data_IF_788444272017
#
_entry.id   IF_788444272017
#
_cell.length_a   1.000
_cell.length_b   1.000
_cell.length_c   1.000
_cell.angle_alpha   90.00
_cell.angle_beta   90.00
_cell.angle_gamma   90.00
#
_symmetry.space_group_name_H-M   'P 1'
#
loop_
_entity.id
_entity.type
_entity.pdbx_description
1 polymer ?
#
# COMPACT_ATOMS: atom_id res chain seq x y z
N UNK A 1 4.38 23.92 2.05
CA UNK A 1 3.76 23.56 0.89
C UNK A 1 3.47 22.02 1.10
N UNK A 2 2.44 21.06 1.06
CA UNK A 2 2.30 20.19 1.05
C UNK A 2 3.12 18.79 -0.47
N UNK A 3 3.66 18.30 0.34
CA UNK A 3 4.41 17.34 -0.81
C UNK A 3 3.85 17.01 -1.68
N UNK A 4 4.07 16.75 -2.84
CA UNK A 4 3.12 16.62 -4.26
C UNK A 4 2.52 15.42 -4.23
N UNK A 5 4.03 13.91 -3.73
CA UNK A 5 3.79 13.24 -3.60
C UNK A 5 2.85 11.90 -2.85
N UNK A 6 1.70 12.97 -2.08
CA UNK A 6 1.17 12.72 -1.03
C UNK A 6 -0.21 13.67 -1.38
N UNK A 7 -0.35 14.62 -2.52
CA UNK A 7 -1.61 15.19 -2.83
C UNK A 7 -2.54 14.19 -3.46
N UNK A 8 -3.84 14.47 -3.05
CA UNK A 8 -5.24 14.03 -3.46
C UNK A 8 -4.87 14.51 -5.06
N UNK A 9 -5.75 14.15 -6.23
CA UNK A 9 -5.62 14.40 -7.39
C UNK A 9 -5.10 13.59 -8.18
N UNK A 10 -5.84 12.36 -8.93
CA UNK A 10 -5.03 11.80 -9.94
C UNK A 10 -4.62 10.40 -9.20
N UNK A 11 -4.96 9.21 -9.83
CA UNK A 11 -4.63 8.34 -9.74
C UNK A 11 -3.02 7.83 -9.32
N UNK A 12 -2.30 6.98 -8.21
CA UNK A 12 -1.35 6.80 -8.05
C UNK A 12 -1.49 5.23 -8.14
N UNK A 13 -0.05 4.67 -9.29
CA UNK A 13 0.20 3.01 -8.69
C UNK A 13 1.12 2.80 -8.14
N UNK A 14 0.93 1.98 -7.20
CA UNK A 14 1.74 1.33 -6.46
C UNK A 14 2.17 -0.15 -6.19
N UNK A 15 3.12 -0.25 -7.25
CA UNK A 15 3.84 -1.77 -7.70
C UNK A 15 4.08 -2.44 -6.41
N UNK A 16 3.30 -3.60 -5.93
CA UNK A 16 3.84 -4.21 -4.88
C UNK A 16 4.61 -5.33 -5.65
N UNK A 17 6.07 -5.12 -4.72
CA UNK A 17 7.19 -5.97 -5.13
C UNK A 17 6.98 -7.50 -4.65
N UNK A 18 5.94 -8.10 -3.84
CA UNK A 18 5.16 -9.25 -3.71
C UNK A 18 5.22 -10.34 -4.54
N UNK A 19 5.09 -9.39 -5.85
CA UNK A 19 4.94 -10.07 -7.32
C UNK A 19 6.14 -10.17 -8.15
N UNK A 20 7.30 -9.43 -7.57
CA UNK A 20 8.66 -9.05 -8.54
C UNK A 20 9.45 -10.64 -8.10
N UNK A 21 10.79 -10.32 -8.69
CA UNK A 21 11.41 -11.25 -8.52
C UNK A 21 12.35 -11.22 -7.45
N UNK A 22 12.22 -12.05 -6.34
CA UNK A 22 12.92 -11.69 -5.31
C UNK A 22 14.67 -11.54 -5.24
N UNK A 23 15.35 -12.30 -5.89
CA UNK A 23 16.40 -12.72 -6.09
C UNK A 23 17.21 -11.05 -6.84
N UNK A 24 16.09 -9.94 -7.58
CA UNK A 24 16.24 -8.89 -8.18
C UNK A 24 15.79 -7.82 -7.73
N UNK A 25 15.33 -7.94 -6.46
CA UNK A 25 14.52 -6.82 -5.76
C UNK A 25 15.25 -5.22 -6.54
N UNK A 26 16.14 -5.04 -6.24
CA UNK A 26 17.22 -3.69 -6.21
C UNK A 26 16.81 -3.06 -8.22
N UNK A 27 16.85 -4.39 -9.06
CA UNK A 27 16.84 -4.18 -10.43
C UNK A 27 15.06 -3.90 -10.69
N UNK A 28 14.47 -4.73 -10.24
CA UNK A 28 13.05 -5.16 -10.21
C UNK A 28 12.55 -3.19 -10.29
N UNK A 29 12.76 -2.60 -8.72
CA UNK A 29 11.88 -1.56 -8.46
C UNK A 29 12.80 -0.65 -9.39
N UNK A 30 13.46 -0.42 -9.27
CA UNK A 30 14.35 0.24 -10.69
C UNK A 30 13.70 0.47 -11.84
N UNK A 31 13.69 -0.76 -12.67
CA UNK A 31 12.86 -0.61 -13.81
C UNK A 31 11.22 -0.58 -13.86
N UNK A 32 10.49 -0.82 -12.84
CA UNK A 32 9.09 -0.46 -12.30
C UNK A 32 9.40 0.97 -12.16
N UNK A 33 9.80 1.44 -11.60
CA UNK A 33 9.61 3.05 -11.48
C UNK A 33 10.37 3.61 -12.59
N UNK A 34 11.00 3.05 -13.64
CA UNK A 34 11.24 3.91 -14.46
C UNK A 34 10.36 3.38 -16.06
N UNK A 35 9.18 2.70 -15.35
CA UNK A 35 7.82 2.68 -16.55
C UNK A 35 6.86 3.17 -15.69
N UNK A 36 7.28 4.25 -15.01
CA UNK A 36 6.26 5.05 -14.43
C UNK A 36 4.96 5.00 -13.16
N UNK A 37 6.08 3.78 -11.94
CA UNK A 37 5.21 3.44 -10.84
C UNK A 37 5.28 4.68 -10.13
N UNK A 38 4.74 5.13 -9.70
CA UNK A 38 4.57 6.52 -8.41
C UNK A 38 4.85 6.06 -6.91
N UNK A 39 4.86 5.42 -6.36
CA UNK A 39 5.36 4.54 -5.17
C UNK A 39 5.64 2.91 -5.12
N UNK A 40 6.13 2.25 -4.26
CA UNK A 40 6.66 1.00 -4.19
C UNK A 40 6.27 0.48 -2.88
N UNK A 41 5.38 -0.11 -2.91
CA UNK A 41 4.65 -1.04 -1.99
C UNK A 41 4.96 -2.30 -1.69
N UNK A 42 6.06 -2.66 -0.54
CA UNK A 42 5.91 -3.58 0.48
C UNK A 42 5.27 -4.14 1.33
N UNK A 43 5.13 -5.77 0.92
CA UNK A 43 4.21 -6.15 1.60
C UNK A 43 4.91 -7.12 2.73
N UNK A 44 4.98 -6.60 4.11
CA UNK A 44 5.81 -6.99 5.18
C UNK A 44 4.78 -8.41 6.05
N UNK A 45 4.75 -9.43 6.00
CA UNK A 45 4.44 -10.80 6.72
C UNK A 45 5.24 -11.72 7.30
N UNK A 46 4.48 -11.81 8.80
CA UNK A 46 5.55 -12.74 9.66
C UNK A 46 4.45 -13.89 9.82
N UNK A 47 4.31 -14.41 8.88
CA UNK A 47 3.40 -16.00 9.39
C UNK A 47 2.30 -16.54 10.62
N UNK A 48 2.48 -15.21 11.55
CA UNK A 48 1.34 -15.17 12.42
C UNK A 48 -0.07 -14.13 12.12
N UNK A 49 0.07 -13.03 12.16
CA UNK A 49 -0.84 -12.29 11.38
C UNK A 49 -1.38 -12.85 10.19
N UNK A 50 -0.62 -12.91 9.35
CA UNK A 50 -0.66 -13.62 7.69
C UNK A 50 0.00 -15.06 8.25
N UNK A 51 -1.11 -15.86 7.02
CA UNK A 51 -0.06 -17.50 7.03
C UNK A 51 0.70 -17.34 5.89
N UNK A 52 1.42 -16.12 6.25
CA UNK A 52 2.87 -16.01 4.84
C UNK A 52 3.90 -15.58 5.45
N UNK A 53 5.11 -15.83 4.84
CA UNK A 53 6.78 -15.05 5.26
C UNK A 53 7.06 -14.65 4.31
N UNK A 54 7.55 -13.23 4.21
CA UNK A 54 8.00 -12.01 3.14
C UNK A 54 9.14 -11.78 3.83
N UNK A 55 9.39 -10.49 4.42
CA UNK A 55 10.72 -9.64 4.66
C UNK A 55 10.56 -8.87 5.77
N UNK A 56 11.91 -8.27 6.22
CA UNK A 56 11.73 -7.26 7.96
C UNK A 56 12.39 -6.16 6.83
N UNK A 57 12.76 -5.45 8.43
CA UNK A 57 13.72 -4.17 8.10
C UNK A 57 14.83 -4.01 6.96
N UNK A 58 15.48 -5.29 7.00
CA UNK A 58 16.64 -5.08 6.36
C UNK A 58 16.57 -5.08 4.89
N UNK A 59 15.69 -6.04 4.17
CA UNK A 59 15.04 -6.17 3.02
C UNK A 59 15.05 -4.65 2.95
N UNK A 60 14.08 -3.70 3.64
CA UNK A 60 13.68 -2.15 3.44
C UNK A 60 14.95 -1.73 3.36
N UNK A 61 15.68 -1.51 4.03
CA UNK A 61 17.01 -0.89 4.71
C UNK A 61 18.48 -0.76 3.19
N UNK A 62 18.13 -2.53 2.43
CA UNK A 62 18.78 -2.87 1.35
C UNK A 62 18.36 -2.60 -0.03
N UNK A 63 17.08 -2.32 0.20
CA UNK A 63 15.79 -1.71 -0.80
C UNK A 63 16.18 -0.05 -1.30
N UNK A 64 16.35 0.68 -0.29
CA UNK A 64 15.91 1.79 0.05
C UNK A 64 16.58 2.62 -1.40
N UNK A 65 18.50 2.63 -1.30
CA UNK A 65 19.05 3.01 -2.47
C UNK A 65 18.54 2.89 -3.97
N UNK A 66 17.39 2.24 -4.01
CA UNK A 66 16.90 1.81 -5.46
C UNK A 66 15.95 2.43 -5.54
N UNK A 67 15.31 2.73 -4.41
CA UNK A 67 13.56 3.51 -4.52
C UNK A 67 14.09 4.90 -4.45
N UNK A 68 13.56 5.79 -5.58
CA UNK A 68 13.36 7.03 -5.69
C UNK A 68 12.10 7.83 -5.45
N UNK A 69 11.44 6.82 -5.52
CA UNK A 69 9.75 7.37 -5.11
C UNK A 69 9.29 6.96 -3.61
N UNK A 70 8.37 7.12 -3.02
CA UNK A 70 7.82 6.76 -1.96
C UNK A 70 7.96 5.10 -1.85
N UNK A 71 8.59 5.12 -0.34
CA UNK A 71 8.40 3.79 -0.19
C UNK A 71 7.50 3.16 0.61
N UNK A 72 6.11 2.57 0.50
CA UNK A 72 5.07 2.11 1.30
C UNK A 72 5.28 1.03 1.74
N UNK A 73 5.35 0.75 3.23
CA UNK A 73 5.77 -0.10 3.62
C UNK A 73 4.19 -1.29 4.76
N UNK A 74 3.40 -1.43 4.17
CA UNK A 74 2.86 -2.64 4.70
C UNK A 74 3.05 -3.60 5.78
N UNK A 75 2.47 -3.57 6.77
CA UNK A 75 3.20 -4.23 7.93
C UNK A 75 1.59 -5.17 8.64
N UNK A 76 1.45 -6.59 7.75
CA UNK A 76 0.68 -7.61 8.50
C UNK A 76 1.66 -8.33 9.25
N UNK A 77 1.43 -7.55 10.60
CA UNK A 77 2.31 -8.34 11.48
C UNK A 77 1.57 -8.25 12.88
N UNK A 78 2.26 -8.86 13.95
CA UNK A 78 1.71 -8.94 14.82
C UNK A 78 2.38 -9.21 16.41
N UNK A 79 2.88 -8.40 17.21
CA UNK A 79 2.48 -6.98 17.48
C UNK A 79 3.59 -6.28 16.39
N UNK A 80 3.07 -4.91 16.12
CA UNK A 80 3.33 -4.07 15.30
C UNK A 80 4.48 -3.15 16.11
N UNK A 81 3.94 -2.78 17.08
CA UNK A 81 4.83 -1.84 17.89
C UNK A 81 6.19 -1.80 17.90
N UNK A 82 6.60 -3.02 18.34
CA UNK A 82 8.37 -2.92 18.59
C UNK A 82 9.19 -2.84 17.14
N UNK A 83 8.34 -2.70 15.96
CA UNK A 83 8.91 -3.23 14.70
C UNK A 83 8.96 -1.37 14.25
N UNK A 84 8.52 -0.47 14.41
CA UNK A 84 8.41 0.79 13.81
C UNK A 84 9.51 1.59 13.55
N UNK A 85 9.93 1.37 14.44
CA UNK A 85 10.97 2.33 14.48
C UNK A 85 12.23 1.56 13.96
N UNK A 86 12.22 -0.19 13.89
CA UNK A 86 13.62 -0.12 12.78
C UNK A 86 12.61 -0.04 11.19
N UNK A 87 11.73 0.03 11.16
CA UNK A 87 11.42 0.40 9.20
C UNK A 87 11.43 1.94 9.02
N UNK A 88 11.45 2.61 9.85
CA UNK A 88 11.72 3.89 10.10
C UNK A 88 13.14 4.05 9.38
N UNK A 89 13.89 3.40 10.69
CA UNK A 89 15.19 3.80 10.36
C UNK A 89 15.52 2.54 8.76
N UNK A 90 14.63 1.97 8.38
CA UNK A 90 15.45 1.38 7.08
C UNK A 90 15.09 2.09 5.55
N UNK A 91 13.76 2.99 6.06
CA UNK A 91 14.06 3.96 5.05
C UNK A 91 12.83 3.89 4.84
N UNK A 92 11.80 3.69 5.45
CA UNK A 92 10.15 4.05 4.57
C UNK A 92 9.47 5.50 4.88
N UNK A 93 8.81 5.54 4.02
CA UNK A 93 8.07 6.93 3.78
C UNK A 93 7.14 6.55 4.43
N UNK A 94 5.89 5.41 4.18
CA UNK A 94 4.69 5.45 4.98
C UNK A 94 5.41 3.89 5.61
N UNK A 95 4.30 3.95 6.98
CA UNK A 95 3.92 2.65 7.90
C UNK A 95 2.51 2.48 7.63
N UNK A 96 2.05 1.10 6.76
CA UNK A 96 0.72 1.17 7.21
C UNK A 96 0.70 -0.01 8.26
N UNK A 97 -0.29 0.25 9.64
CA UNK A 97 -0.29 -0.77 10.70
C UNK A 97 -1.75 -1.47 10.16
N UNK A 98 -2.33 -2.56 10.39
CA UNK A 98 -3.67 -3.00 10.66
C UNK A 98 -4.57 -2.92 12.15
N UNK A 99 -5.66 -2.21 12.02
CA UNK A 99 -6.27 -2.05 13.01
C UNK A 99 -6.68 -3.35 13.97
N UNK A 100 -6.88 -4.46 12.96
CA UNK A 100 -6.84 -5.77 13.99
C UNK A 100 -5.55 -6.09 14.53
N UNK A 101 -4.67 -5.23 13.89
CA UNK A 101 -2.71 -5.80 14.49
C UNK A 101 -2.51 -5.95 16.09
N UNK A 102 -3.56 -4.71 16.91
CA UNK A 102 -2.89 -4.50 17.87
C UNK A 102 -4.36 -4.07 18.99
N UNK A 103 -4.40 -3.53 20.58
CA UNK A 103 -5.83 -2.95 21.16
C UNK A 103 -5.06 -1.26 21.09
N UNK A 104 -3.62 -1.06 20.42
CA UNK A 104 -3.94 0.13 20.85
C UNK A 104 -3.88 0.93 19.86
N UNK A 105 -4.66 1.11 18.79
CA UNK A 105 -3.78 2.15 17.43
C UNK A 105 -3.63 3.28 17.35
N UNK A 106 -4.44 3.98 18.42
CA UNK A 106 -3.73 5.54 18.51
C UNK A 106 -2.37 5.40 18.94
N UNK A 107 -2.07 5.11 19.67
CA UNK A 107 -0.57 4.90 20.35
C UNK A 107 -0.04 4.40 19.08
N UNK A 108 0.16 3.38 18.20
CA UNK A 108 0.77 2.87 17.07
C UNK A 108 0.54 3.66 16.15
N UNK A 109 -0.41 4.70 15.43
CA UNK A 109 -0.19 5.78 14.75
C UNK A 109 0.67 6.73 15.00
N UNK A 110 0.82 6.85 16.65
CA UNK A 110 1.50 8.12 17.13
C UNK A 110 3.28 7.42 17.40
N UNK A 111 3.18 6.43 17.19
CA UNK A 111 4.47 6.26 17.63
C UNK A 111 5.06 5.85 15.94
N UNK A 112 4.35 5.57 14.69
CA UNK A 112 4.87 5.49 13.44
C UNK A 112 4.97 7.19 13.05
N UNK A 113 4.29 8.26 13.71
CA UNK A 113 4.32 9.64 13.42
C UNK A 113 5.47 10.18 13.77
N UNK A 114 6.00 9.80 15.20
CA UNK A 114 7.04 9.85 15.87
C UNK A 114 8.62 9.79 15.42
N UNK A 115 8.21 8.64 14.74
CA UNK A 115 9.47 7.87 13.84
C UNK A 115 9.82 8.82 12.82
N UNK A 116 8.65 9.90 12.32
CA UNK A 116 9.41 10.66 11.25
C UNK A 116 8.31 9.73 9.76
N UNK A 117 7.34 9.16 9.76
CA UNK A 117 6.96 8.44 8.91
C UNK A 117 5.47 8.91 8.81
N UNK A 118 5.23 8.72 7.72
CA UNK A 118 3.37 9.28 7.52
C UNK A 118 2.51 7.79 7.74
N UNK A 119 1.53 7.82 8.60
CA UNK A 119 1.16 6.58 9.25
C UNK A 119 -0.13 6.41 8.60
N UNK A 120 0.10 5.25 8.47
CA UNK A 120 -1.26 4.30 7.55
C UNK A 120 -1.86 3.73 8.65
N UNK A 121 -3.14 3.27 8.29
CA UNK A 121 -4.33 2.37 8.74
C UNK A 121 -4.98 1.34 7.77
N UNK A 122 -4.79 0.10 8.15
CA UNK A 122 -5.17 -0.63 7.20
C UNK A 122 -6.57 -1.48 7.97
N UNK A 123 -7.42 -1.92 7.34
CA UNK A 123 -8.65 -2.55 7.38
C UNK A 123 -8.90 -3.82 6.45
N UNK A 124 -9.22 -4.97 7.30
CA UNK A 124 -9.53 -6.19 6.74
C UNK A 124 -10.67 -6.41 5.93
N UNK A 125 -11.11 -6.98 5.08
CA UNK A 125 -12.98 -6.97 4.57
C UNK A 125 -13.35 -6.94 5.87
N UNK A 126 -13.67 -7.82 6.96
CA UNK A 126 -14.94 -8.06 7.69
C UNK A 126 -14.67 -6.55 8.43
N UNK A 127 -13.43 -6.04 8.61
CA UNK A 127 -13.33 -4.88 9.67
C UNK A 127 -14.21 -3.41 9.19
N UNK A 128 -15.07 -2.93 9.41
CA UNK A 128 -16.24 -1.70 9.67
C UNK A 128 -15.09 -0.36 9.65
N UNK A 129 -15.47 0.45 9.18
CA UNK A 129 -14.71 1.28 8.30
C UNK A 129 -15.00 2.27 9.94
N UNK A 130 -16.01 2.11 10.36
CA UNK A 130 -15.90 2.75 11.67
C UNK A 130 -15.19 2.64 13.23
N UNK A 131 -14.09 1.65 12.64
CA UNK A 131 -12.78 1.54 13.44
C UNK A 131 -11.94 2.20 13.81
N UNK A 132 -11.88 3.20 12.56
CA UNK A 132 -10.95 4.17 12.47
C UNK A 132 -11.25 5.50 13.31
N UNK A 133 -12.77 5.41 13.25
CA UNK A 133 -13.39 7.20 14.15
C UNK A 133 -13.05 7.92 14.60
N UNK A 134 -12.00 7.67 16.10
CA UNK A 134 -11.57 8.03 17.00
C UNK A 134 -10.28 8.52 16.41
N UNK A 135 -10.08 7.66 15.48
CA UNK A 135 -8.22 8.47 14.79
C UNK A 135 -7.95 8.81 13.65
N UNK A 136 -8.81 9.57 13.12
CA UNK A 136 -8.86 10.38 12.04
C UNK A 136 -8.02 11.27 11.67
N UNK A 137 -7.50 11.95 13.13
CA UNK A 137 -6.53 13.20 12.71
C UNK A 137 -4.89 12.57 12.93
N UNK A 138 -5.27 11.17 13.15
CA UNK A 138 -3.94 10.72 13.22
C UNK A 138 -3.33 9.72 11.83
N UNK A 139 -4.01 10.05 10.90
CA UNK A 139 -3.80 9.01 9.52
C UNK A 139 -3.64 9.87 8.94
N UNK A 140 -2.85 10.01 7.84
CA UNK A 140 -2.08 9.95 6.79
C UNK A 140 -2.75 9.46 5.30
N UNK A 141 -3.05 8.01 5.47
CA UNK A 141 -3.56 7.01 4.71
C UNK A 141 -4.07 5.97 5.20
N UNK A 142 -5.43 5.51 4.89
CA UNK A 142 -6.12 4.46 5.31
C UNK A 142 -6.18 3.23 3.87
N UNK A 143 -5.46 2.18 3.88
CA UNK A 143 -5.19 1.03 3.03
C UNK A 143 -6.76 0.06 3.15
N UNK A 144 -7.42 -0.12 2.26
CA UNK A 144 -8.49 -1.18 2.43
C UNK A 144 -8.06 -2.35 1.33
N UNK A 145 -8.39 -3.57 2.60
CA UNK A 145 -7.83 -4.53 2.04
C UNK A 145 -8.98 -4.91 0.79
N UNK A 146 -9.04 -5.40 -0.47
CA UNK A 146 -9.74 -5.88 -1.21
C UNK A 146 -10.02 -7.36 -1.37
N UNK A 147 -8.55 -7.96 -0.72
CA UNK A 147 -8.84 -9.39 -0.36
C UNK A 147 -8.15 -9.70 1.11
N UNK A 148 -8.21 -11.32 1.27
CA UNK A 148 -7.88 -11.42 2.58
C UNK A 148 -6.31 -11.40 2.36
N UNK A 149 -5.90 -10.47 3.04
CA UNK A 149 -4.45 -10.48 3.56
C UNK A 149 -3.22 -11.53 3.27
N UNK A 150 -2.27 -11.49 2.80
CA UNK A 150 -1.36 -13.17 2.91
C UNK A 150 -0.94 -13.31 1.53
N UNK A 151 -1.20 -13.48 0.53
CA UNK A 151 -1.13 -14.02 -0.53
C UNK A 151 -1.53 -12.45 -1.61
N UNK A 152 -0.55 -12.77 -2.99
CA UNK A 152 -0.56 -12.17 -3.93
C UNK A 152 -1.76 -12.51 -5.29
N UNK A 153 -2.33 -12.10 -5.90
CA UNK A 153 -3.42 -12.89 -7.11
C UNK A 153 -4.59 -13.64 -6.51
N UNK A 154 -4.70 -13.20 -6.12
CA UNK A 154 -6.23 -13.30 -4.87
C UNK A 154 -7.13 -12.37 -6.14
N UNK A 155 -8.38 -13.04 -6.31
CA UNK A 155 -9.31 -12.44 -6.65
C UNK A 155 -10.63 -11.22 -5.83
N UNK A 156 -10.41 -10.36 -6.63
CA UNK A 156 -11.11 -8.91 -5.74
C UNK A 156 -12.44 -9.29 -5.19
N UNK A 157 -12.63 -8.69 -3.95
CA UNK A 157 -13.94 -8.85 -3.12
C UNK A 157 -14.77 -7.25 -3.72
N UNK A 158 -15.35 -7.42 -4.66
CA UNK A 158 -16.17 -6.04 -5.01
C UNK A 158 -17.52 -5.45 -3.84
N UNK A 159 -17.32 -6.25 -2.92
CA UNK A 159 -18.16 -5.80 -1.62
C UNK A 159 -17.40 -4.57 -1.20
N UNK A 160 -16.15 -4.62 -1.12
CA UNK A 160 -15.55 -3.64 -0.73
C UNK A 160 -14.92 -2.13 -1.31
N UNK A 161 -16.14 -1.94 -2.44
CA UNK A 161 -16.51 -0.91 -2.98
C UNK A 161 -17.20 0.26 -1.99
N UNK A 162 -18.36 -0.47 -1.49
CA UNK A 162 -19.06 0.58 -0.70
C UNK A 162 -18.39 1.18 0.51
N UNK A 163 -17.61 0.23 0.87
CA UNK A 163 -16.47 0.43 2.19
C UNK A 163 -15.42 1.56 1.55
N UNK A 164 -15.35 1.63 0.59
CA UNK A 164 -14.12 2.93 0.30
C UNK A 164 -15.21 4.33 0.17
N UNK A 165 -16.20 4.16 -0.64
CA UNK A 165 -17.24 5.19 -0.59
C UNK A 165 -17.37 5.81 0.57
N UNK A 166 -17.59 4.89 2.06
CA UNK A 166 -18.00 5.19 3.10
C UNK A 166 -16.84 6.29 3.81
N UNK A 167 -15.54 5.48 3.88
CA UNK A 167 -14.34 6.12 3.88
C UNK A 167 -14.11 7.31 3.70
N UNK A 168 -14.38 7.47 2.35
CA UNK A 168 -14.30 8.97 1.40
C UNK A 168 -15.40 10.00 2.51
N UNK A 169 -16.40 9.62 2.32
CA UNK A 169 -17.50 10.07 3.11
C UNK A 169 -16.72 10.63 5.31
N UNK A 170 -16.11 9.48 5.32
CA UNK A 170 -15.79 9.97 6.70
C UNK A 170 -14.99 10.97 6.84
N UNK A 171 -13.63 10.47 5.94
CA UNK A 171 -12.58 11.49 5.60
C UNK A 171 -12.67 13.08 5.17
N UNK A 172 -13.91 13.14 4.35
CA UNK A 172 -14.46 14.40 4.29
C UNK A 172 -13.66 14.88 3.64
N UNK A 173 -13.20 16.83 3.80
CA UNK A 173 -12.15 17.22 3.50
C UNK A 173 -10.42 17.20 3.73
N UNK A 174 -10.38 16.01 5.05
CA UNK A 174 -8.93 15.28 5.30
C UNK A 174 -7.92 15.11 3.94
N UNK A 175 -7.02 15.95 4.22
CA UNK A 175 -6.03 15.25 3.38
C UNK A 175 -5.32 13.84 3.47
N UNK A 176 -6.21 12.78 3.87
CA UNK A 176 -5.81 11.54 4.19
C UNK A 176 -6.05 10.83 2.75
N UNK A 177 -4.97 9.69 2.34
CA UNK A 177 -5.24 8.90 0.98
C UNK A 177 -5.85 7.89 1.47
N UNK A 178 -6.64 7.47 0.21
CA UNK A 178 -7.24 5.82 0.72
C UNK A 178 -6.46 5.33 -0.50
N UNK A 179 -5.64 3.81 0.12
CA UNK A 179 -5.16 3.07 -0.62
C UNK A 179 -6.29 1.59 -1.05
N UNK A 180 -6.22 1.30 -2.05
CA UNK A 180 -6.75 -0.21 -2.31
C UNK A 180 -5.45 -1.17 -1.92
N UNK A 181 -5.57 -2.48 -1.44
CA UNK A 181 -4.75 -3.77 -1.43
C UNK A 181 -5.31 -4.96 -1.56
N UNK A 182 -5.18 -5.41 -2.87
CA UNK A 182 -5.64 -6.31 -3.46
C UNK A 182 -6.96 -6.53 -4.45
N UNK A 183 -6.25 -7.54 -5.65
CA UNK A 183 -7.19 -7.84 -6.93
C UNK A 183 -7.01 -6.24 -7.94
N UNK A 184 -6.05 -5.45 -7.43
CA UNK A 184 -6.04 -4.35 -8.55
C UNK A 184 -6.09 -4.57 -10.13
N UNK A 185 -7.12 -4.56 -10.96
CA UNK A 185 -6.44 -4.64 -12.37
C UNK A 185 -7.04 -3.69 -13.15
N UNK A 186 -7.17 -3.82 -14.60
CA UNK A 186 -7.75 -2.45 -15.58
C UNK A 186 -9.31 -2.95 -15.39
N UNK A 187 -10.16 -3.46 -15.53
CA UNK A 187 -11.40 -4.25 -15.35
C UNK A 187 -11.76 -3.63 -13.47
N UNK A 188 -10.76 -3.85 -12.03
CA UNK A 188 -11.53 -3.30 -11.02
C UNK A 188 -11.07 -2.29 -10.67
N UNK A 189 -10.28 -1.53 -11.43
CA UNK A 189 -9.16 0.16 -10.61
C UNK A 189 -10.64 0.90 -10.95
N UNK A 190 -11.63 1.32 -12.07
CA UNK A 190 -12.24 2.52 -12.11
C UNK A 190 -13.82 2.04 -10.69
N UNK A 191 -14.00 1.39 -10.45
CA UNK A 191 -14.94 1.19 -9.21
C UNK A 191 -14.53 1.73 -8.11
N UNK A 192 -13.39 1.50 -7.58
CA UNK A 192 -12.60 1.73 -6.18
C UNK A 192 -12.23 3.15 -6.28
N UNK A 193 -11.94 3.75 -7.85
CA UNK A 193 -11.57 5.12 -8.32
C UNK A 193 -13.13 5.82 -8.03
N UNK A 194 -13.76 5.55 -8.45
CA UNK A 194 -15.15 6.49 -8.16
C UNK A 194 -15.46 6.31 -7.21
N UNK A 195 -15.01 5.52 -6.34
CA UNK A 195 -15.60 5.39 -5.06
C UNK A 195 -14.54 6.60 -3.90
N UNK A 196 -13.74 6.96 -4.77
CA UNK A 196 -13.04 7.94 -3.69
C UNK A 196 -11.43 7.52 -3.63
N UNK A 197 -10.89 6.01 -3.99
CA UNK A 197 -9.43 5.63 -3.83
C UNK A 197 -8.48 6.72 -4.25
N UNK A 198 -7.41 6.33 -4.20
CA UNK A 198 -6.27 7.70 -4.42
C UNK A 198 -4.69 6.82 -4.73
N UNK A 199 -4.91 5.59 -3.91
CA UNK A 199 -3.60 4.80 -4.59
C UNK A 199 -4.25 3.88 -4.58
N UNK A 200 -3.38 2.93 -5.69
CA UNK A 200 -3.96 1.48 -6.19
C UNK A 200 -2.62 0.79 -6.08
N UNK A 201 -2.49 -0.26 -5.52
CA UNK A 201 -1.43 -1.27 -5.47
C UNK A 201 -2.20 -2.42 -6.56
N UNK A 202 -1.02 -2.77 -6.89
CA UNK A 202 -1.22 -3.66 -7.64
C UNK A 202 0.11 -5.03 -7.63
N UNK A 203 -0.04 -5.97 -7.80
CA UNK A 203 1.34 -6.51 -7.70
C UNK A 203 1.60 -7.49 -8.89
N UNK A 204 0.59 -8.53 -9.06
CA UNK A 204 0.61 -9.60 -10.37
C UNK A 204 0.30 -8.95 -11.84
N UNK A 205 -1.00 -7.77 -11.85
CA UNK A 205 -1.47 -7.18 -12.59
C UNK A 205 -0.39 -6.28 -13.16
N UNK A 206 0.75 -5.48 -12.21
CA UNK A 206 1.90 -4.88 -13.53
C UNK A 206 3.04 -6.22 -13.31
N UNK A 207 3.61 -6.86 -12.85
CA UNK A 207 5.03 -7.64 -13.02
C UNK A 207 4.48 -8.80 -14.25
N UNK A 208 3.08 -8.58 -14.79
CA UNK A 208 3.07 -9.54 -15.52
C UNK A 208 3.28 -9.69 -16.67
N UNK A 209 4.01 -10.41 -17.60
CA UNK A 209 4.99 -10.90 -18.88
C UNK A 209 6.06 -10.09 -19.54
N UNK A 210 6.42 -9.15 -17.87
CA UNK A 210 7.92 -7.90 -18.25
C UNK A 210 9.03 -8.83 -16.89
N UNK A 211 10.31 -8.25 -17.13
CA UNK A 211 11.33 -8.55 -16.36
C UNK A 211 12.57 -7.60 -16.25
N UNK A 212 13.05 -7.45 -15.21
CA UNK A 212 13.83 -6.82 -15.28
C UNK A 212 14.92 -6.35 -16.96
N UNK A 213 14.94 -7.54 -17.68
CA UNK A 213 15.21 -7.23 -18.71
C UNK A 213 14.73 -6.96 -20.34
N UNK A 214 13.71 -6.66 -19.84
CA UNK A 214 12.08 -6.42 -20.63
C UNK A 214 11.20 -5.79 -19.81
N UNK A 215 11.42 -4.90 -19.45
CA UNK A 215 10.32 -3.72 -18.54
C UNK A 215 9.25 -2.91 -19.15
N UNK A 216 9.28 -3.45 -20.46
CA UNK A 216 7.83 -2.73 -21.79
C UNK A 216 6.70 -3.18 -20.56
N UNK A 217 6.50 -3.83 -20.73
CA UNK A 217 5.42 -5.05 -20.12
C UNK A 217 4.99 -4.18 -18.95
N UNK A 218 5.80 -4.16 -17.85
CA UNK A 218 5.41 -3.29 -16.62
C UNK A 218 4.54 -1.31 -16.84
N UNK A 219 5.52 -0.67 -17.97
CA UNK A 219 5.03 0.41 -18.27
C UNK A 219 3.76 -0.09 -18.95
N UNK A 220 3.36 -0.85 -19.60
CA UNK A 220 1.90 -1.00 -20.46
C UNK A 220 0.97 -1.26 -19.59
N UNK A 221 1.21 -2.30 -18.01
CA UNK A 221 0.35 -2.98 -17.64
C UNK A 221 0.06 -1.25 -16.68
N UNK A 222 0.94 -0.73 -15.92
CA UNK A 222 0.67 0.67 -15.19
C UNK A 222 -0.14 1.22 -16.09
N UNK A 223 0.58 1.83 -17.89
CA UNK A 223 -0.50 2.91 -18.20
C UNK A 223 -2.05 2.19 -18.61
N UNK A 224 -2.46 0.82 -18.39
CA UNK A 224 -3.83 -0.02 -18.42
C UNK A 224 -4.38 0.44 -17.01
N UNK A 225 -4.17 -0.13 -16.12
CA UNK A 225 -4.56 0.33 -14.96
C UNK A 225 -5.18 2.09 -15.19
N UNK A 226 -4.08 2.98 -15.23
CA UNK A 226 -4.09 4.52 -15.01
C UNK A 226 -5.07 4.74 -15.50
N UNK A 227 -5.33 4.58 -17.16
CA UNK A 227 -6.05 4.83 -18.42
C UNK A 227 -7.41 4.32 -17.91
N UNK A 228 -7.85 2.88 -17.08
CA UNK A 228 -8.87 2.62 -16.82
C UNK A 228 -9.69 3.44 -16.64
N UNK A 229 -9.20 4.88 -15.81
CA UNK A 229 -9.87 5.49 -14.23
C UNK A 229 -10.05 6.70 -14.83
N UNK A 230 -9.63 7.01 -16.12
CA UNK A 230 -10.33 8.26 -16.39
C UNK A 230 -11.19 8.02 -16.89
#
# INVERSE_FOLDING_TARGET
>A
MSDPRYARGGVKIAPSILSADFAAFGDEVRAVEGQGADWIHVDVMDGHFVPNLTFGPQMVRALRPHVATVMDVHLMIAPVDPYIAAFAEAGADVITAHVEAGPHLDRTLQAIRDAGCRAGVALNPATPPEAIDWVLDRIDLVCVMTVNPGFGGQSFIGAMVPKVRRLRQMLGDRPVLIEIDGGVTPATAPAVVAAGADVLVAGSAVFKGGSVADPAPYGANIRAIRAACD
#
